data_IF_069223687529
#
_entry.id   IF_069223687529
#
_cell.length_a   1.000
_cell.length_b   1.000
_cell.length_c   1.000
_cell.angle_alpha   90.00
_cell.angle_beta   90.00
_cell.angle_gamma   90.00
#
_symmetry.space_group_name_H-M   'P 1'
#
loop_
_entity.id
_entity.type
_entity.pdbx_description
1 polymer ?
#
# COMPACT_ATOMS: atom_id res chain seq x y z
N UNK A 1 23.27 12.70 -13.49
CA UNK A 1 22.65 12.89 -12.17
C UNK A 1 22.60 12.47 -10.93
N UNK A 2 22.90 13.08 -9.85
CA UNK A 2 23.16 12.57 -8.89
C UNK A 2 21.53 12.57 -8.19
N UNK A 3 20.99 11.29 -8.15
CA UNK A 3 19.65 10.57 -7.76
C UNK A 3 19.81 9.88 -6.10
N UNK A 4 19.32 11.03 -5.46
CA UNK A 4 19.70 11.17 -3.60
C UNK A 4 18.59 9.34 -3.47
N UNK A 5 19.12 8.74 -3.03
CA UNK A 5 18.92 7.69 -2.16
C UNK A 5 19.51 8.09 -0.49
N UNK A 6 18.28 8.64 0.11
CA UNK A 6 18.73 8.98 1.46
C UNK A 6 19.47 7.82 2.02
N UNK A 7 20.84 7.90 2.76
CA UNK A 7 21.75 7.11 2.77
C UNK A 7 20.91 6.38 4.29
N UNK A 8 20.47 7.02 5.21
CA UNK A 8 20.33 6.88 6.92
C UNK A 8 19.40 5.23 6.64
N UNK A 9 19.40 5.09 6.05
CA UNK A 9 18.08 3.72 5.80
C UNK A 9 18.00 2.70 4.51
N UNK A 10 19.30 2.70 3.62
CA UNK A 10 19.90 1.53 3.28
C UNK A 10 20.21 -0.25 4.33
N UNK A 11 19.23 -0.50 4.79
CA UNK A 11 19.25 -1.74 5.24
C UNK A 11 19.74 -2.41 4.66
N UNK A 12 20.52 -3.71 4.71
CA UNK A 12 21.36 -4.51 4.07
C UNK A 12 19.91 -5.47 3.31
N UNK A 13 19.88 -5.27 1.99
CA UNK A 13 19.17 -5.96 1.30
C UNK A 13 19.01 -5.50 0.05
N UNK A 14 19.81 -6.22 -0.85
CA UNK A 14 20.09 -6.62 -2.33
C UNK A 14 19.16 -5.45 -3.17
N UNK A 15 19.57 -4.22 -3.52
CA UNK A 15 18.77 -4.00 -4.42
C UNK A 15 20.11 -3.08 -5.70
N UNK A 16 19.96 -3.30 -6.39
CA UNK A 16 21.04 -3.50 -7.59
C UNK A 16 20.75 -2.06 -7.99
N UNK A 17 20.22 -1.09 -7.61
CA UNK A 17 20.20 0.08 -7.88
C UNK A 17 20.71 1.31 -6.88
N UNK A 18 21.43 0.45 -6.22
CA UNK A 18 22.47 1.77 -5.16
C UNK A 18 22.75 3.04 -6.27
N UNK A 19 21.80 3.95 -5.33
CA UNK A 19 22.47 5.41 -5.79
C UNK A 19 23.91 5.31 -6.23
N UNK A 20 24.36 6.12 -6.96
CA UNK A 20 25.73 6.31 -7.08
C UNK A 20 26.22 6.71 -5.93
N UNK A 21 27.08 6.18 -5.35
CA UNK A 21 27.53 6.11 -4.42
C UNK A 21 28.01 8.01 -4.07
N UNK A 22 27.75 8.35 -3.20
CA UNK A 22 27.59 9.75 -2.61
C UNK A 22 29.02 10.13 -2.26
N UNK A 23 29.56 8.95 -1.58
CA UNK A 23 31.19 8.91 -1.21
C UNK A 23 32.17 8.92 -1.51
N UNK A 24 32.10 9.36 -3.35
CA UNK A 24 33.19 9.30 -4.36
C UNK A 24 33.62 11.14 -4.82
N UNK A 25 32.70 11.86 -3.71
CA UNK A 25 33.24 13.09 -4.21
C UNK A 25 33.94 14.08 -3.65
N UNK A 26 35.82 15.02 -3.66
CA UNK A 26 35.86 15.16 -2.70
C UNK A 26 35.30 16.25 -2.04
N UNK A 27 35.37 16.43 -0.52
CA UNK A 27 34.15 17.57 0.23
C UNK A 27 32.72 16.96 1.08
N UNK A 28 32.99 15.86 0.51
CA UNK A 28 31.96 15.15 1.24
C UNK A 28 30.43 15.46 1.00
N UNK A 29 29.56 16.07 1.99
CA UNK A 29 28.24 16.47 2.08
C UNK A 29 28.24 17.96 0.77
N UNK A 30 29.32 18.63 1.49
CA UNK A 30 29.29 19.91 0.77
C UNK A 30 30.04 19.98 -0.40
N UNK A 31 30.63 18.85 -0.55
CA UNK A 31 30.82 18.92 -2.37
C UNK A 31 30.23 18.50 -2.98
N UNK A 32 29.23 17.51 -2.70
CA UNK A 32 27.71 16.86 -3.64
C UNK A 32 26.96 17.99 -3.87
N UNK A 33 26.49 18.93 -2.82
CA UNK A 33 25.49 20.32 -2.78
C UNK A 33 25.86 20.73 -3.92
N UNK A 34 27.46 21.25 -4.14
CA UNK A 34 27.81 22.05 -5.23
C UNK A 34 28.39 21.42 -6.15
N UNK A 35 28.46 20.43 -6.30
CA UNK A 35 27.80 19.29 -7.42
C UNK A 35 26.67 19.59 -8.14
N UNK A 36 25.98 19.21 -7.16
CA UNK A 36 24.20 19.47 -7.54
C UNK A 36 24.07 20.60 -8.04
N UNK A 37 24.45 21.42 -7.56
CA UNK A 37 23.92 22.93 -7.76
C UNK A 37 24.69 23.82 -8.77
N UNK A 38 26.03 22.94 -9.79
CA UNK A 38 26.70 23.32 -10.54
C UNK A 38 25.69 22.61 -12.06
N UNK A 39 25.50 20.98 -11.95
CA UNK A 39 24.84 20.65 -12.41
C UNK A 39 23.58 21.25 -12.71
N UNK A 40 22.67 22.71 -11.75
CA UNK A 40 21.15 22.62 -11.65
C UNK A 40 21.61 23.93 -12.56
N UNK A 41 22.75 24.15 -12.45
CA UNK A 41 22.75 25.58 -13.13
C UNK A 41 23.19 25.32 -15.01
N UNK A 42 24.50 24.68 -14.88
CA UNK A 42 24.37 24.25 -16.13
C UNK A 42 23.12 23.80 -17.08
N UNK A 43 21.90 22.70 -16.33
CA UNK A 43 21.12 22.27 -17.30
C UNK A 43 19.76 23.17 -17.32
N UNK A 44 19.77 23.74 -16.44
CA UNK A 44 18.75 25.36 -16.13
C UNK A 44 19.19 26.35 -17.26
N UNK A 45 20.69 26.07 -18.21
CA UNK A 45 20.85 26.96 -19.23
C UNK A 45 20.27 26.52 -20.51
N UNK A 46 20.04 24.61 -20.36
CA UNK A 46 19.21 24.11 -21.56
C UNK A 46 18.11 24.24 -21.63
N UNK A 47 17.15 24.32 -20.20
CA UNK A 47 15.66 24.65 -20.63
C UNK A 47 15.70 26.36 -20.40
N UNK A 48 16.41 26.78 -20.21
CA UNK A 48 16.38 28.58 -20.60
C UNK A 48 16.41 28.41 -22.44
N UNK A 49 17.60 27.81 -23.01
CA UNK A 49 17.06 27.80 -24.46
C UNK A 49 16.10 27.25 -25.03
N UNK A 50 15.44 25.68 -24.55
CA UNK A 50 14.58 25.13 -24.57
C UNK A 50 13.03 26.13 -25.02
N UNK A 51 13.00 27.08 -24.02
CA UNK A 51 12.16 28.12 -23.86
C UNK A 51 12.33 29.54 -24.41
N UNK A 52 13.30 29.45 -25.21
CA UNK A 52 14.00 31.04 -25.81
C UNK A 52 12.69 31.09 -26.65
N UNK A 53 12.38 32.54 -27.13
CA UNK A 53 11.25 33.03 -28.32
C UNK A 53 11.74 32.23 -29.65
N UNK A 54 12.92 32.36 -29.76
CA UNK A 54 13.68 31.57 -31.23
C UNK A 54 13.84 30.16 -31.40
N UNK A 55 12.79 29.61 -30.03
CA UNK A 55 13.75 28.10 -29.75
C UNK A 55 12.27 27.44 -30.56
N UNK A 56 12.56 26.31 -31.78
CA UNK A 56 12.01 25.64 -31.84
C UNK A 56 10.70 25.14 -31.31
N UNK A 57 9.24 25.34 -31.21
CA UNK A 57 8.32 25.10 -30.26
C UNK A 57 8.10 23.92 -29.52
N UNK A 58 8.71 22.86 -30.99
CA UNK A 58 8.75 21.13 -30.59
C UNK A 58 9.58 20.57 -30.23
N UNK A 59 10.37 21.76 -29.43
CA UNK A 59 12.07 20.95 -28.70
C UNK A 59 10.88 20.99 -27.27
N UNK A 60 9.70 22.03 -26.84
CA UNK A 60 8.85 21.74 -25.78
C UNK A 60 8.33 20.46 -25.19
N UNK A 61 7.50 19.95 -26.62
CA UNK A 61 6.90 18.83 -26.70
C UNK A 61 7.27 17.75 -26.57
N UNK A 62 9.10 17.59 -26.81
CA UNK A 62 9.40 16.21 -26.27
C UNK A 62 9.30 15.66 -24.92
N UNK A 63 9.40 14.50 -25.06
CA UNK A 63 8.70 13.76 -23.13
C UNK A 63 10.34 13.92 -23.09
N UNK A 64 11.45 13.88 -23.25
CA UNK A 64 13.01 14.15 -22.62
C UNK A 64 13.26 15.45 -22.37
N UNK A 65 12.57 16.42 -22.99
CA UNK A 65 12.87 18.09 -22.41
C UNK A 65 11.60 18.04 -21.21
N UNK A 66 10.45 17.54 -21.15
CA UNK A 66 9.63 17.83 -19.98
C UNK A 66 9.75 17.03 -18.83
N UNK A 67 10.27 15.91 -19.13
CA UNK A 67 10.51 15.19 -18.13
C UNK A 67 12.08 15.90 -17.31
N UNK A 68 13.08 16.44 -18.17
CA UNK A 68 14.41 17.47 -17.50
C UNK A 68 13.21 18.51 -17.12
N UNK A 69 12.42 18.98 -17.35
CA UNK A 69 12.40 19.89 -16.71
C UNK A 69 11.42 19.37 -14.91
N UNK A 70 10.41 18.47 -15.29
CA UNK A 70 10.04 17.95 -14.37
C UNK A 70 11.40 17.64 -13.07
N UNK A 71 12.35 16.89 -13.99
CA UNK A 71 13.66 16.83 -12.71
C UNK A 71 13.80 18.14 -11.82
N UNK A 72 13.91 19.31 -12.73
CA UNK A 72 14.47 20.66 -12.33
C UNK A 72 13.04 21.21 -11.34
N UNK A 73 11.92 21.02 -11.00
CA UNK A 73 10.62 21.31 -9.95
C UNK A 73 11.10 20.52 -8.81
N UNK A 74 11.27 18.99 -9.27
CA UNK A 74 11.64 18.05 -7.88
C UNK A 74 12.54 18.63 -7.42
N UNK A 75 13.83 19.00 -7.63
CA UNK A 75 15.12 18.91 -7.29
C UNK A 75 15.56 20.37 -6.79
N UNK A 76 15.35 20.92 -7.70
CA UNK A 76 15.48 22.34 -7.24
C UNK A 76 14.76 23.96 -7.10
N UNK A 77 15.36 25.09 -6.58
CA UNK A 77 14.30 26.12 -5.64
C UNK A 77 15.11 27.45 -6.64
N UNK A 78 14.71 28.17 -6.44
CA UNK A 78 15.44 29.32 -6.51
C UNK A 78 15.11 30.13 -5.01
N UNK A 79 16.02 30.59 -4.74
CA UNK A 79 16.42 30.99 -3.33
C UNK A 79 15.94 32.48 -3.28
N UNK A 80 15.48 33.67 -2.21
CA UNK A 80 15.47 34.65 -2.55
C UNK A 80 15.85 35.79 -2.86
N UNK A 81 17.06 35.39 -2.99
CA UNK A 81 18.61 36.05 -3.96
C UNK A 81 18.67 35.45 -5.43
N UNK A 82 17.53 34.96 -6.23
CA UNK A 82 17.24 34.39 -7.30
C UNK A 82 18.72 33.30 -7.70
N UNK A 83 19.00 32.62 -6.41
CA UNK A 83 20.25 31.78 -6.88
C UNK A 83 19.32 30.02 -7.00
N UNK A 84 19.57 29.57 -8.07
CA UNK A 84 19.31 27.91 -7.85
C UNK A 84 19.73 27.03 -6.80
N UNK A 85 19.49 26.63 -6.02
CA UNK A 85 19.48 25.76 -5.05
C UNK A 85 18.94 24.58 -5.01
N UNK A 86 20.07 23.64 -4.73
CA UNK A 86 19.75 21.90 -5.27
C UNK A 86 18.37 21.46 -3.35
N UNK A 87 17.88 20.77 -3.70
CA UNK A 87 16.91 20.41 -2.51
C UNK A 87 17.71 18.95 -2.36
N UNK A 88 17.90 18.86 -0.77
CA UNK A 88 18.27 17.64 -0.05
C UNK A 88 16.70 16.70 -0.17
N UNK A 89 17.44 15.57 0.49
CA UNK A 89 16.15 14.91 0.97
C UNK A 89 14.83 15.11 1.88
N UNK A 90 14.78 15.94 2.72
CA UNK A 90 13.75 16.83 3.42
C UNK A 90 13.22 17.72 3.14
N UNK A 91 13.84 18.39 1.62
CA UNK A 91 13.08 19.64 0.87
C UNK A 91 12.29 19.32 -0.40
N UNK A 92 12.45 18.12 -0.72
CA UNK A 92 12.09 17.51 -2.36
C UNK A 92 10.50 17.18 -1.99
N UNK A 93 9.91 17.41 -2.41
CA UNK A 93 8.37 17.30 -2.68
C UNK A 93 8.13 15.78 -2.53
N UNK A 94 6.71 15.49 -1.41
CA UNK A 94 6.31 14.14 -1.24
C UNK A 94 6.26 13.38 -2.54
N UNK A 95 6.92 12.24 -1.97
CA UNK A 95 6.58 10.70 -2.97
C UNK A 95 5.45 10.61 -3.93
N UNK A 96 4.81 10.57 -3.81
CA UNK A 96 3.68 10.37 -4.42
C UNK A 96 3.50 11.53 -5.73
N UNK A 97 4.60 12.62 -5.90
CA UNK A 97 4.09 13.94 -6.33
C UNK A 97 5.50 14.45 -7.65
N UNK A 98 6.50 13.24 -7.17
CA UNK A 98 7.81 13.09 -7.93
C UNK A 98 8.41 11.52 -8.35
N UNK A 99 8.86 11.66 -9.54
CA UNK A 99 9.48 10.24 -9.92
C UNK A 99 10.97 10.27 -9.26
N UNK A 100 11.26 8.92 -9.27
CA UNK A 100 13.13 8.86 -8.31
C UNK A 100 13.90 8.67 -9.73
N UNK A 101 13.06 8.34 -10.75
CA UNK A 101 14.38 8.23 -12.26
C UNK A 101 13.48 8.95 -13.10
N UNK A 102 14.37 9.94 -13.65
CA UNK A 102 14.29 10.27 -15.33
C UNK A 102 13.70 9.41 -16.47
N UNK A 103 14.93 8.05 -16.59
CA UNK A 103 14.04 7.45 -17.30
C UNK A 103 13.25 6.04 -17.33
N UNK A 104 12.65 6.19 -15.71
CA UNK A 104 11.38 5.50 -15.49
C UNK A 104 10.42 6.41 -14.48
N UNK A 105 9.57 7.62 -15.50
CA UNK A 105 8.85 8.34 -14.35
C UNK A 105 7.49 7.55 -13.57
N UNK A 106 7.43 6.42 -13.40
CA UNK A 106 6.32 5.98 -12.87
C UNK A 106 7.35 5.03 -11.82
N UNK A 107 8.42 4.99 -11.53
CA UNK A 107 9.55 4.91 -10.57
C UNK A 107 9.43 5.52 -9.35
N UNK A 108 8.63 5.23 -8.19
CA UNK A 108 8.55 6.04 -6.74
C UNK A 108 9.01 5.78 -5.92
N UNK A 109 9.78 6.37 -4.60
CA UNK A 109 10.46 6.37 -3.82
C UNK A 109 9.33 5.60 -2.80
N UNK A 110 9.34 4.77 -1.87
CA UNK A 110 8.73 3.91 -1.04
C UNK A 110 9.69 3.45 -0.02
N UNK A 111 8.87 3.49 1.56
CA UNK A 111 9.32 2.86 2.82
C UNK A 111 8.04 2.31 3.27
N UNK A 112 8.66 0.64 3.07
CA UNK A 112 7.31 -0.44 4.05
C UNK A 112 8.13 -0.90 5.13
N UNK A 113 8.31 -1.05 6.61
CA UNK A 113 8.49 -1.20 7.71
C UNK A 113 10.39 -0.44 7.74
N UNK A 114 11.21 -1.85 7.49
CA UNK A 114 12.89 -1.43 7.33
C UNK A 114 13.18 -1.21 5.76
N UNK A 115 12.74 -1.52 4.79
CA UNK A 115 12.48 -1.70 3.42
C UNK A 115 12.59 -0.52 2.78
N UNK A 116 13.33 0.02 2.15
CA UNK A 116 13.16 1.50 1.08
C UNK A 116 13.83 0.93 -0.32
N UNK A 117 12.98 1.17 -1.66
CA UNK A 117 12.90 0.75 -2.97
C UNK A 117 12.22 2.32 -3.52
N UNK A 118 13.02 2.36 -4.60
CA UNK A 118 12.36 3.31 -5.69
C UNK A 118 11.79 2.28 -7.10
N UNK A 119 10.59 1.97 -6.96
CA UNK A 119 9.80 1.68 -7.78
C UNK A 119 8.33 1.32 -7.76
N UNK A 120 7.80 0.23 -8.15
CA UNK A 120 6.89 0.04 -8.09
C UNK A 120 5.86 -0.72 -7.14
N UNK A 121 4.77 -0.86 -6.71
CA UNK A 121 4.28 -2.02 -5.48
C UNK A 121 3.23 -2.57 -6.85
N UNK A 122 3.06 -3.91 -6.30
CA UNK A 122 2.48 -5.05 -6.94
C UNK A 122 1.60 -5.97 -5.88
N UNK A 123 0.23 -6.27 -6.20
CA UNK A 123 -0.25 -6.93 -5.88
C UNK A 123 -0.93 -7.77 -5.98
N UNK A 124 -1.36 -8.83 -5.40
CA UNK A 124 -1.22 -10.31 -6.12
C UNK A 124 -2.81 -10.72 -5.90
N UNK A 125 -3.86 -11.36 -6.45
CA UNK A 125 -4.73 -11.93 -6.26
C UNK A 125 -5.07 -13.75 -6.74
N UNK A 126 -5.41 -14.61 -5.89
CA UNK A 126 -4.86 -15.68 -6.10
C UNK A 126 -6.18 -16.30 -5.48
N UNK A 127 -6.37 -17.76 -6.00
CA UNK A 127 -7.43 -18.45 -5.43
C UNK A 127 -6.66 -19.25 -4.38
N UNK A 128 -7.48 -19.49 -3.44
CA UNK A 128 -7.51 -20.22 -2.59
C UNK A 128 -8.36 -21.37 -1.75
N UNK A 129 -8.70 -22.35 -2.96
CA UNK A 129 -9.65 -23.53 -2.47
C UNK A 129 -8.55 -24.59 -2.33
N UNK A 130 -9.13 -25.22 -1.22
CA UNK A 130 -8.47 -26.53 -0.73
C UNK A 130 -8.11 -27.67 -1.85
N UNK A 131 -9.18 -28.20 -2.78
CA UNK A 131 -9.43 -28.90 -3.71
C UNK A 131 -9.20 -28.48 -4.88
N UNK A 132 -8.49 -27.60 -5.00
CA UNK A 132 -7.55 -26.75 -6.31
C UNK A 132 -6.14 -26.14 -6.27
N UNK A 133 -5.18 -26.27 -6.91
CA UNK A 133 -4.07 -25.32 -6.91
C UNK A 133 -4.17 -23.59 -6.97
N UNK A 134 -3.28 -23.18 -5.86
CA UNK A 134 -3.44 -21.71 -5.47
C UNK A 134 -2.69 -21.37 -7.15
N UNK A 135 -3.57 -20.19 -7.83
CA UNK A 135 -3.40 -19.91 -9.29
C UNK A 135 -3.55 -18.30 -8.81
N UNK A 136 -2.38 -17.76 -9.21
CA UNK A 136 -2.24 -15.88 -9.68
C UNK A 136 -3.48 -15.69 -11.00
N UNK A 137 -4.60 -14.70 -10.11
CA UNK A 137 -5.78 -14.69 -11.45
C UNK A 137 -5.60 -13.31 -11.54
N UNK A 138 -5.16 -12.51 -10.70
CA UNK A 138 -5.21 -11.29 -10.81
C UNK A 138 -3.65 -10.36 -10.55
N UNK A 139 -3.50 -9.40 -11.27
CA UNK A 139 -1.91 -8.88 -10.81
C UNK A 139 -2.41 -6.92 -10.85
N UNK A 140 -1.90 -6.33 -10.09
CA UNK A 140 -2.25 -5.22 -10.35
C UNK A 140 -1.34 -4.61 -9.57
N UNK A 141 0.25 -3.22 -10.85
CA UNK A 141 0.87 -2.68 -10.50
C UNK A 141 0.96 -1.04 -10.41
N UNK A 142 1.49 -0.52 -9.11
CA UNK A 142 1.20 0.79 -8.89
C UNK A 142 2.24 1.54 -8.85
N UNK A 143 2.64 2.87 -8.51
CA UNK A 143 3.62 3.68 -8.34
C UNK A 143 3.61 2.97 -6.87
N UNK A 144 4.89 2.98 -6.36
CA UNK A 144 5.24 2.37 -5.11
C UNK A 144 4.27 3.57 -3.24
N UNK A 145 3.81 4.65 -3.84
CA UNK A 145 2.86 5.55 -2.99
C UNK A 145 1.99 5.41 -2.67
N UNK A 146 1.20 4.22 -3.58
CA UNK A 146 -0.61 3.91 -3.60
C UNK A 146 -0.64 3.06 -2.14
N UNK A 147 -1.81 3.55 -1.36
CA UNK A 147 -1.90 2.67 -0.27
C UNK A 147 -2.74 1.49 -0.74
N UNK A 148 -2.37 0.34 -0.24
CA UNK A 148 -3.00 -0.98 -0.29
C UNK A 148 -4.59 -1.24 0.00
N UNK A 149 -5.30 0.17 0.27
CA UNK A 149 -6.62 -0.23 0.75
C UNK A 149 -7.41 0.41 -0.21
N UNK A 150 -6.22 1.24 -1.18
CA UNK A 150 -6.99 2.25 -2.25
C UNK A 150 -7.24 1.24 -3.48
N UNK A 151 -6.42 0.12 -3.99
CA UNK A 151 -6.82 -0.76 -4.55
C UNK A 151 -7.65 -1.88 -4.53
N UNK A 152 -8.50 -2.62 -3.32
CA UNK A 152 -9.26 -3.29 -2.64
C UNK A 152 -10.57 -2.90 -3.90
N UNK A 153 -10.67 -2.17 -4.03
CA UNK A 153 -11.60 -1.68 -5.29
C UNK A 153 -11.79 -1.60 -6.50
N UNK A 154 -10.38 -1.44 -6.93
CA UNK A 154 -10.04 -1.40 -8.28
C UNK A 154 -10.00 -3.01 -8.66
N UNK A 155 -9.49 -3.67 -7.39
CA UNK A 155 -8.96 -5.04 -7.83
C UNK A 155 -10.39 -5.94 -8.04
N UNK A 156 -11.39 -5.64 -7.04
CA UNK A 156 -12.93 -5.97 -7.46
C UNK A 156 -13.35 -5.53 -8.63
N UNK A 157 -13.18 -4.29 -9.25
CA UNK A 157 -14.03 -3.94 -10.57
C UNK A 157 -12.92 -4.58 -11.38
N UNK A 158 -11.78 -5.19 -11.63
CA UNK A 158 -10.87 -5.87 -12.61
C UNK A 158 -11.51 -7.24 -12.69
N UNK A 159 -11.49 -8.04 -11.54
CA UNK A 159 -11.83 -9.04 -11.49
C UNK A 159 -13.22 -9.36 -12.11
N UNK A 160 -14.20 -8.25 -12.14
CA UNK A 160 -15.49 -8.29 -12.33
C UNK A 160 -15.81 -8.25 -13.61
N UNK A 161 -14.63 -6.94 -14.75
CA UNK A 161 -14.12 -7.04 -15.78
C UNK A 161 -13.66 -8.32 -16.45
N UNK A 162 -12.88 -8.98 -15.65
CA UNK A 162 -12.74 -10.04 -16.55
C UNK A 162 -13.78 -11.72 -16.20
N UNK A 163 -14.63 -11.18 -15.67
CA UNK A 163 -15.66 -12.36 -15.37
C UNK A 163 -15.31 -13.58 -14.05
N UNK A 164 -14.38 -12.99 -13.81
CA UNK A 164 -13.40 -13.58 -12.61
C UNK A 164 -14.09 -13.00 -11.18
N UNK A 165 -15.18 -12.65 -10.43
CA UNK A 165 -15.50 -12.10 -9.42
C UNK A 165 -15.92 -13.10 -8.46
N UNK A 166 -14.97 -13.34 -7.25
CA UNK A 166 -15.18 -14.23 -6.42
C UNK A 166 -16.53 -13.90 -5.44
N UNK A 167 -17.00 -15.24 -4.76
CA UNK A 167 -17.83 -15.19 -3.95
C UNK A 167 -17.51 -14.77 -2.42
N UNK A 168 -16.09 -15.15 -2.02
CA UNK A 168 -15.55 -14.67 -1.19
C UNK A 168 -14.13 -14.22 -0.95
N UNK A 169 -13.71 -12.96 -0.96
CA UNK A 169 -12.21 -12.61 -0.99
C UNK A 169 -11.99 -12.32 0.20
N UNK A 170 -10.23 -12.98 0.97
CA UNK A 170 -9.69 -12.90 1.85
C UNK A 170 -8.77 -11.87 1.98
N UNK A 171 -8.77 -10.68 2.46
CA UNK A 171 -7.09 -9.89 2.30
C UNK A 171 -7.10 -9.67 3.67
N UNK A 172 -5.54 -8.99 3.55
CA UNK A 172 -4.63 -8.79 4.91
C UNK A 172 -5.29 -7.36 4.88
N UNK A 173 -4.56 -7.21 6.37
CA UNK A 173 -5.51 -6.06 6.86
C UNK A 173 -5.24 -4.49 6.50
N UNK A 174 -4.26 -4.82 5.34
CA UNK A 174 -4.29 -3.30 4.82
C UNK A 174 -5.49 -2.65 3.77
N UNK A 175 -5.84 -3.86 3.15
CA UNK A 175 -7.40 -3.81 2.32
C UNK A 175 -8.62 -3.85 3.04
N UNK A 176 -8.75 -4.08 4.00
CA UNK A 176 -9.92 -4.18 4.47
C UNK A 176 -10.46 -3.29 5.48
N UNK A 177 -11.55 -2.60 5.64
CA UNK A 177 -12.30 -1.23 6.35
C UNK A 177 -13.76 -1.49 6.09
N UNK A 178 -14.21 -1.29 6.97
CA UNK A 178 -16.29 -1.33 6.98
C UNK A 178 -16.83 -0.67 5.25
N UNK A 179 -16.03 0.67 5.19
CA UNK A 179 -16.55 1.07 3.63
C UNK A 179 -15.96 0.44 2.29
N UNK A 180 -15.03 -0.65 2.26
CA UNK A 180 -14.42 -1.64 1.76
C UNK A 180 -15.68 -3.00 1.95
N UNK A 181 -16.00 -3.44 3.38
CA UNK A 181 -16.78 -4.27 3.20
C UNK A 181 -18.03 -3.95 2.04
N UNK A 182 -18.60 -2.69 3.08
CA UNK A 182 -19.96 -2.18 2.17
C UNK A 182 -20.12 -2.36 0.83
N UNK A 183 -19.29 -1.73 0.23
CA UNK A 183 -19.08 -1.26 -0.88
C UNK A 183 -18.65 -3.00 -1.87
N UNK A 184 -17.78 -3.69 -1.64
CA UNK A 184 -17.40 -5.02 -1.94
C UNK A 184 -19.13 -5.70 -2.08
N UNK A 185 -19.35 -5.69 -1.34
CA UNK A 185 -20.86 -6.35 -1.47
C UNK A 185 -21.90 -5.64 -2.00
N UNK A 186 -22.11 -4.44 -1.67
CA UNK A 186 -22.94 -3.62 -2.73
C UNK A 186 -23.07 -3.80 -4.34
N UNK A 187 -21.59 -3.37 -4.78
CA UNK A 187 -21.41 -3.49 -6.33
C UNK A 187 -20.87 -4.47 -6.73
N UNK A 188 -20.39 -5.42 -5.92
CA UNK A 188 -19.47 -6.71 -6.83
C UNK A 188 -20.74 -8.57 -6.22
N UNK A 189 -21.08 -8.09 -5.17
CA UNK A 189 -21.63 -9.30 -4.29
C UNK A 189 -20.60 -9.84 -3.46
N UNK A 190 -19.58 -9.37 -3.49
CA UNK A 190 -18.39 -10.48 -2.71
C UNK A 190 -18.17 -10.16 -1.16
N UNK A 191 -18.47 -11.42 -0.61
CA UNK A 191 -18.04 -11.12 0.58
C UNK A 191 -16.64 -10.96 0.85
N UNK A 192 -15.78 -9.63 1.19
CA UNK A 192 -15.00 -9.25 1.97
C UNK A 192 -14.71 -9.53 3.17
N UNK A 193 -13.45 -10.41 3.36
CA UNK A 193 -12.93 -11.49 4.71
C UNK A 193 -11.48 -10.82 4.73
N UNK A 194 -11.36 -10.24 6.11
CA UNK A 194 -10.22 -9.91 6.78
C UNK A 194 -9.70 -9.91 7.88
N UNK A 195 -8.39 -9.47 8.75
CA UNK A 195 -8.22 -9.81 10.02
C UNK A 195 -8.76 -8.15 10.62
N UNK A 196 -9.58 -8.53 11.77
CA UNK A 196 -9.69 -7.04 12.41
C UNK A 196 -8.79 -6.40 12.94
N UNK A 197 -8.51 -5.71 12.62
CA UNK A 197 -6.88 -4.64 13.21
C UNK A 197 -7.52 -3.92 14.54
N UNK A 198 -6.47 -4.38 15.36
CA UNK A 198 -6.57 -3.85 16.61
C UNK A 198 -6.71 -2.49 16.88
N UNK A 199 -7.27 -1.64 17.98
CA UNK A 199 -8.07 -0.28 17.86
C UNK A 199 -6.46 0.34 18.09
N UNK A 200 -5.46 1.14 17.00
CA UNK A 200 -4.24 1.68 17.57
C UNK A 200 -5.11 3.33 18.37
N UNK A 201 -6.05 3.45 18.40
CA UNK A 201 -6.28 4.76 18.93
C UNK A 201 -5.81 5.07 20.27
N UNK A 202 -5.56 6.82 20.90
CA UNK A 202 -4.84 6.72 21.87
C UNK A 202 -5.70 6.63 23.03
N UNK A 203 -6.89 6.29 22.93
CA UNK A 203 -8.00 5.52 23.73
C UNK A 203 -7.92 4.05 24.04
N UNK A 204 -7.25 3.36 23.08
CA UNK A 204 -7.24 2.19 23.61
C UNK A 204 -5.03 1.70 23.92
N UNK A 205 -4.50 2.86 23.72
CA UNK A 205 -3.40 2.74 24.31
C UNK A 205 -3.31 3.91 25.76
N UNK A 206 -4.12 4.19 25.81
CA UNK A 206 -3.46 4.58 27.70
C UNK A 206 -3.83 3.33 28.68
N UNK A 207 -4.38 2.30 28.52
CA UNK A 207 -4.75 1.32 29.50
C UNK A 207 -6.16 1.52 30.03
N UNK A 208 -6.73 2.35 29.50
CA UNK A 208 -7.60 3.15 30.37
C UNK A 208 -9.04 2.97 30.19
N UNK A 209 -9.46 2.47 28.35
CA UNK A 209 -10.09 2.31 27.47
C UNK A 209 -10.27 0.81 27.37
N UNK A 210 -11.81 0.41 26.84
CA UNK A 210 -12.15 -0.39 26.55
C UNK A 210 -11.56 -0.90 24.58
N UNK A 211 -11.25 -1.89 24.40
CA UNK A 211 -10.88 -2.36 23.03
C UNK A 211 -11.89 -2.72 22.41
N UNK A 212 -11.84 -2.95 21.27
CA UNK A 212 -13.37 -3.25 20.79
C UNK A 212 -13.11 -5.61 20.63
N UNK A 213 -11.91 -5.98 20.78
CA UNK A 213 -11.74 -6.98 20.98
C UNK A 213 -12.37 -7.66 22.61
N UNK A 214 -12.19 -6.51 23.42
CA UNK A 214 -12.51 -6.68 25.26
C UNK A 214 -14.59 -6.77 25.00
N UNK A 215 -14.83 -6.71 24.00
CA UNK A 215 -16.52 -7.12 23.85
C UNK A 215 -16.93 -8.20 23.47
N UNK A 216 -17.60 -8.79 24.33
CA UNK A 216 -17.99 -10.38 23.59
C UNK A 216 -19.68 -9.99 23.07
N UNK A 217 -19.52 -10.21 21.88
CA UNK A 217 -20.59 -10.39 20.70
C UNK A 217 -21.34 -11.54 20.39
N UNK A 218 -22.38 -11.44 21.26
CA UNK A 218 -23.73 -12.32 21.05
C UNK A 218 -24.44 -12.05 19.96
N UNK A 219 -24.38 -12.63 18.64
CA UNK A 219 -25.07 -12.27 17.82
C UNK A 219 -26.60 -12.84 17.76
N UNK A 220 -26.48 -14.21 18.36
CA UNK A 220 -27.66 -14.79 17.98
C UNK A 220 -28.78 -14.46 19.21
N UNK A 221 -27.98 -13.74 20.33
CA UNK A 221 -29.13 -13.27 21.33
C UNK A 221 -29.26 -11.78 21.16
N UNK A 222 -28.15 -10.88 19.79
CA UNK A 222 -28.37 -9.87 19.62
C UNK A 222 -27.73 -8.87 21.02
N UNK A 223 -26.76 -9.32 21.79
CA UNK A 223 -26.03 -8.61 22.80
C UNK A 223 -24.89 -8.66 22.83
N UNK A 224 -24.15 -7.36 23.00
CA UNK A 224 -22.53 -6.90 23.43
C UNK A 224 -22.39 -7.30 25.04
N UNK A 225 -21.26 -7.42 25.09
CA UNK A 225 -20.89 -8.11 26.76
C UNK A 225 -19.44 -7.10 26.72
N UNK A 226 -20.30 -6.07 27.49
CA UNK A 226 -18.16 -5.18 28.08
C UNK A 226 -17.55 -5.84 29.11
N UNK A 227 -16.42 -5.97 29.20
CA UNK A 227 -15.54 -6.16 30.18
C UNK A 227 -16.15 -6.16 31.56
N UNK A 228 -16.64 -5.33 32.20
CA UNK A 228 -17.37 -5.20 33.54
C UNK A 228 -18.52 -5.69 33.54
N UNK A 229 -18.89 -6.71 32.17
CA UNK A 229 -20.48 -7.56 32.33
C UNK A 229 -21.51 -6.99 32.22
N UNK A 230 -21.36 -5.73 31.75
CA UNK A 230 -22.93 -4.97 31.53
C UNK A 230 -23.27 -5.80 30.23
N UNK A 231 -24.08 -5.79 30.03
CA UNK A 231 -25.07 -6.06 28.49
C UNK A 231 -25.62 -4.65 28.06
N UNK A 232 -24.99 -4.86 26.76
CA UNK A 232 -25.86 -3.74 25.74
C UNK A 232 -27.35 -3.41 25.78
N UNK A 233 -27.59 -1.99 25.72
CA UNK A 233 -28.92 -1.58 26.57
C UNK A 233 -30.07 -1.74 25.09
N UNK A 234 -29.37 -1.16 23.85
CA UNK A 234 -30.07 -1.21 22.54
C UNK A 234 -29.10 -1.87 21.74
N UNK A 235 -30.02 -2.97 20.66
CA UNK A 235 -29.30 -4.03 19.64
C UNK A 235 -30.12 -2.34 18.21
N UNK A 236 -29.26 -2.07 17.83
CA UNK A 236 -29.81 -0.62 16.19
C UNK A 236 -29.34 -1.76 15.48
N UNK A 237 -29.96 -2.62 14.96
CA UNK A 237 -29.78 -2.57 13.31
C UNK A 237 -29.76 -1.42 12.52
N UNK A 238 -28.63 -0.76 12.61
CA UNK A 238 -29.14 0.20 11.22
C UNK A 238 -29.05 -0.43 9.86
N UNK A 239 -30.41 0.23 9.37
CA UNK A 239 -31.26 0.10 8.78
C UNK A 239 -30.69 0.09 7.35
N UNK A 240 -30.03 -1.34 6.91
CA UNK A 240 -29.89 -1.80 5.42
C UNK A 240 -30.85 -1.45 4.95
N UNK A 241 -30.54 -0.25 4.01
CA UNK A 241 -31.28 -0.20 3.15
C UNK A 241 -31.16 -1.62 1.97
N UNK A 242 -32.38 -2.05 1.53
CA UNK A 242 -32.58 -3.20 1.20
C UNK A 242 -33.12 -4.15 1.98
N UNK A 243 -34.53 -3.96 1.83
CA UNK A 243 -35.46 -5.46 2.65
C UNK A 243 -35.62 -6.23 1.60
N UNK A 244 -35.42 -7.67 1.95
CA UNK A 244 -35.73 -9.05 1.61
C UNK A 244 -35.14 -9.69 2.20
N UNK A 245 -34.90 -10.62 3.36
CA UNK A 245 -36.34 -11.52 3.19
C UNK A 245 -35.96 -13.18 3.02
N UNK A 246 -35.68 -13.71 4.20
CA UNK A 246 -34.68 -15.11 4.22
C UNK A 246 -36.42 -15.94 4.96
N UNK A 247 -37.03 -16.58 4.22
CA UNK A 247 -37.84 -17.47 4.87
C UNK A 247 -36.80 -18.86 4.34
N UNK A 248 -36.75 -19.65 5.80
CA UNK A 248 -36.24 -21.17 5.33
C UNK A 248 -37.56 -22.36 4.15
N UNK A 249 -37.03 -22.93 3.79
CA UNK A 249 -38.30 -23.97 3.25
C UNK A 249 -37.29 -25.36 2.59
N UNK A 250 -37.13 -26.44 2.85
CA UNK A 250 -36.26 -27.71 2.65
C UNK A 250 -37.07 -27.60 0.83
N UNK A 251 -36.29 -28.51 -0.11
CA UNK A 251 -36.85 -29.34 -0.84
C UNK A 251 -36.48 -29.15 -2.34
N UNK A 252 -35.15 -30.18 -2.70
CA UNK A 252 -35.67 -30.58 -3.72
C UNK A 252 -34.48 -30.30 -5.35
N UNK A 253 -33.34 -31.05 -5.12
CA UNK A 253 -32.47 -31.28 -6.58
C UNK A 253 -33.50 -30.69 -7.77
N UNK A 254 -32.15 -30.49 -8.70
CA UNK A 254 -30.85 -30.64 -9.43
C UNK A 254 -30.22 -29.56 -10.36
N UNK A 255 -29.21 -29.93 -11.48
CA UNK A 255 -28.43 -29.22 -11.56
C UNK A 255 -28.09 -28.16 -12.61
N UNK A 256 -27.21 -27.13 -12.62
CA UNK A 256 -26.10 -26.62 -13.32
C UNK A 256 -25.21 -26.38 -12.66
N UNK A 257 -24.04 -26.38 -13.74
CA UNK A 257 -22.69 -26.71 -13.23
C UNK A 257 -21.92 -25.99 -12.50
N UNK A 258 -20.65 -26.58 -11.69
CA UNK A 258 -19.96 -25.58 -10.54
C UNK A 258 -18.72 -25.16 -12.05
N UNK A 259 -18.58 -23.79 -12.21
CA UNK A 259 -17.48 -22.99 -11.93
C UNK A 259 -16.70 -23.00 -10.59
N UNK A 260 -15.36 -23.30 -10.01
CA UNK A 260 -15.00 -22.78 -8.33
C UNK A 260 -15.03 -21.26 -8.69
N UNK A 261 -16.21 -21.43 -7.89
CA UNK A 261 -16.45 -19.78 -7.02
C UNK A 261 -15.82 -20.13 -5.29
N UNK A 262 -14.66 -20.48 -5.69
CA UNK A 262 -13.98 -20.47 -4.20
C UNK A 262 -13.19 -19.31 -3.72
N UNK A 263 -13.22 -19.31 -2.53
CA UNK A 263 -12.32 -18.08 -1.98
C UNK A 263 -11.01 -17.36 -2.66
N UNK A 264 -11.02 -16.48 -2.41
CA UNK A 264 -9.76 -15.61 -3.01
C UNK A 264 -9.14 -14.67 -2.47
N UNK A 265 -7.46 -14.62 -2.37
CA UNK A 265 -6.66 -14.05 -1.18
C UNK A 265 -5.97 -12.52 -2.20
N UNK A 266 -5.83 -11.62 -1.47
CA UNK A 266 -4.54 -10.91 -2.29
C UNK A 266 -4.14 -10.46 -0.88
N UNK A 267 -2.74 -10.08 -1.91
CA UNK A 267 -1.50 -10.10 -0.48
C UNK A 267 -0.50 -8.93 -1.38
N UNK A 268 0.22 -7.54 -0.89
CA UNK A 268 1.18 -7.26 -1.33
C UNK A 268 2.74 -7.66 -0.71
N UNK A 269 2.99 -8.16 -1.49
CA UNK A 269 4.57 -8.30 -2.18
C UNK A 269 4.83 -9.86 -1.04
N UNK A 270 4.83 -10.46 -1.53
CA UNK A 270 6.04 -12.21 -0.60
C UNK A 270 6.03 -12.50 0.47
N UNK A 271 4.55 -12.59 0.68
CA UNK A 271 4.30 -13.87 1.53
C UNK A 271 2.75 -14.55 1.68
N UNK A 272 2.69 -15.77 1.10
CA UNK A 272 1.02 -15.94 1.15
C UNK A 272 0.60 -16.46 2.80
N UNK A 273 -0.61 -15.94 2.91
CA UNK A 273 -1.31 -16.61 3.75
C UNK A 273 -1.46 -17.63 3.73
N UNK A 274 -0.83 -18.63 3.78
CA UNK A 274 -1.05 -19.90 3.72
C UNK A 274 -0.99 -20.14 5.43
N UNK A 275 -1.94 -21.59 5.70
CA UNK A 275 -2.08 -22.55 6.83
C UNK A 275 -2.25 -21.19 8.46
N UNK A 276 -1.84 -20.45 8.74
CA UNK A 276 -1.93 -19.84 9.30
C UNK A 276 -3.07 -19.05 10.37
N UNK A 277 -4.50 -19.65 9.84
CA UNK A 277 -5.84 -19.09 10.00
C UNK A 277 -6.56 -20.50 10.27
N UNK A 278 -6.80 -21.19 10.23
CA UNK A 278 -6.78 -22.41 10.50
C UNK A 278 -6.42 -23.69 11.71
N UNK A 279 -5.14 -23.28 12.78
CA UNK A 279 -4.74 -23.60 13.65
C UNK A 279 -3.65 -23.01 14.42
N UNK A 280 -3.78 -22.32 15.24
CA UNK A 280 -2.55 -21.65 16.27
C UNK A 280 -3.07 -20.02 16.73
N UNK A 281 -3.46 -19.45 17.55
CA UNK A 281 -2.84 -19.36 18.83
C UNK A 281 -3.42 -19.34 19.85
N UNK A 282 -3.89 -20.88 20.27
CA UNK A 282 -3.94 -20.88 22.15
C UNK A 282 -2.37 -20.89 22.38
N UNK A 283 -1.87 -20.47 23.41
CA UNK A 283 -0.61 -20.67 23.97
C UNK A 283 0.68 -19.85 23.73
N UNK A 284 0.70 -18.78 24.49
CA UNK A 284 1.37 -18.93 26.00
C UNK A 284 2.81 -18.08 25.58
N UNK A 285 3.02 -17.02 25.68
CA UNK A 285 4.56 -16.64 26.08
C UNK A 285 5.41 -18.38 27.66
N UNK A 286 6.37 -18.61 27.41
CA UNK A 286 7.09 -19.06 28.11
C UNK A 286 8.33 -18.10 27.86
N UNK A 287 7.94 -17.48 29.46
CA UNK A 287 9.67 -16.73 29.57
C UNK A 287 10.21 -17.56 30.70
N UNK A 288 11.82 -17.58 30.51
CA UNK A 288 12.61 -17.53 31.16
C UNK A 288 13.91 -18.22 30.63
N UNK A 289 15.18 -17.70 31.71
CA UNK A 289 16.50 -17.54 30.11
C UNK A 289 17.10 -18.46 30.79
N UNK A 290 18.06 -19.19 29.77
CA UNK A 290 19.51 -19.55 30.78
C UNK A 290 20.95 -19.13 30.55
N UNK A 291 21.74 -18.92 31.14
CA UNK A 291 23.20 -17.84 30.66
C UNK A 291 24.12 -19.36 31.08
N UNK A 292 25.21 -18.97 30.36
CA UNK A 292 26.74 -19.74 30.58
C UNK A 292 26.47 -21.39 30.46
N UNK A 293 28.43 -21.33 30.25
CA UNK A 293 28.83 -22.92 30.55
C UNK A 293 28.93 -24.00 29.17
N UNK A 294 30.14 -23.67 28.06
CA UNK A 294 31.15 -23.79 28.85
C UNK A 294 32.22 -23.35 27.64
#
# INVERSE_FOLDING_TARGET
MVFDVDPVKAGQGGSRWAGQEIGKVPGGKAGVTALAEAFGRDGQKVLAAAWAADAPPRLRTLTQVEILRRVWVHHYYWDARGRLRWRDGHALPPASLRFDSPYDTDAHYCVKRDTAWSGYRTHFTETCTSELPEVVVHVATTIAPVQDGELTAQIHGDLAAMDLTPAEHAVDAAYVSPTQIERAQRVHGITLLGPVVPDHSHQAKSGDGFDKAAFTIDWDHRRATCPQGNLSREWRNLPSQHTSGVARGAGDERPLSPEPQGPVNSVAGGRCLGEGLRRSATNLLYDEPNEAVR
#
